data_IF_363453865334
#
_entry.id   IF_363453865334
#
_cell.length_a   1.000
_cell.length_b   1.000
_cell.length_c   1.000
_cell.angle_alpha   90.00
_cell.angle_beta   90.00
_cell.angle_gamma   90.00
#
_symmetry.space_group_name_H-M   'P 1'
#
loop_
_entity.id
_entity.type
_entity.pdbx_description
1 polymer ?
#
# COMPACT_ATOMS: atom_id res chain seq x y z
N UNK A 1 -83.16 -6.48 -8.63
CA UNK A 1 -82.40 -7.94 -9.05
C UNK A 1 -80.81 -7.56 -9.22
N UNK A 2 -80.26 -8.04 -8.13
CA UNK A 2 -79.57 -9.57 -8.13
C UNK A 2 -78.57 -9.44 -9.32
N UNK A 3 -77.21 -9.70 -9.60
CA UNK A 3 -76.32 -10.58 -8.46
C UNK A 3 -74.79 -10.19 -8.91
N UNK A 4 -73.35 -10.12 -8.11
CA UNK A 4 -72.33 -10.72 -9.12
C UNK A 4 -71.49 -10.07 -9.83
N UNK A 5 -70.28 -9.79 -9.95
CA UNK A 5 -69.06 -10.36 -9.46
C UNK A 5 -67.83 -9.76 -8.44
N UNK A 6 -67.19 -9.74 -7.74
CA UNK A 6 -65.89 -9.29 -7.08
C UNK A 6 -65.28 -9.90 -8.23
N UNK A 7 -64.36 -9.18 -8.58
CA UNK A 7 -62.90 -9.67 -9.74
C UNK A 7 -62.02 -9.27 -8.53
N UNK A 8 -61.29 -9.47 -7.52
CA UNK A 8 -60.07 -9.49 -7.16
C UNK A 8 -58.92 -9.58 -7.79
N UNK A 9 -58.21 -9.48 -8.50
CA UNK A 9 -57.15 -9.67 -9.34
C UNK A 9 -55.78 -8.78 -8.38
N UNK A 10 -55.60 -10.20 -7.57
CA UNK A 10 -54.10 -10.53 -6.48
C UNK A 10 -53.35 -10.31 -8.46
N UNK A 11 -52.91 -9.14 -8.44
CA UNK A 11 -51.56 -9.40 -9.24
C UNK A 11 -50.04 -9.50 -8.22
N UNK A 12 -49.51 -10.65 -8.61
CA UNK A 12 -48.20 -11.22 -7.96
C UNK A 12 -47.35 -10.15 -8.58
N UNK A 13 -46.57 -9.25 -7.69
CA UNK A 13 -45.27 -8.27 -8.18
C UNK A 13 -44.35 -10.22 -7.94
N UNK A 14 -43.73 -10.05 -9.57
CA UNK A 14 -42.55 -11.06 -9.46
C UNK A 14 -41.70 -10.45 -8.94
N UNK A 15 -40.80 -10.81 -7.99
CA UNK A 15 -39.44 -10.39 -7.57
C UNK A 15 -38.75 -10.39 -8.96
N UNK A 16 -38.94 -8.92 -8.86
CA UNK A 16 -37.74 -8.98 -9.99
C UNK A 16 -36.35 -9.09 -8.88
N UNK A 17 -35.65 -10.57 -8.55
CA UNK A 17 -34.36 -10.75 -8.65
C UNK A 17 -33.57 -10.72 -10.35
N UNK A 18 -33.55 -9.47 -10.31
CA UNK A 18 -31.98 -9.16 -11.46
C UNK A 18 -30.74 -9.62 -10.76
N UNK A 19 -30.63 -11.01 -10.81
CA UNK A 19 -29.62 -11.28 -10.87
C UNK A 19 -28.73 -10.74 -11.93
N UNK A 20 -28.15 -9.81 -11.63
CA UNK A 20 -27.11 -9.24 -12.75
C UNK A 20 -25.64 -10.37 -12.31
N UNK A 21 -26.13 -11.52 -13.08
CA UNK A 21 -24.68 -12.14 -13.37
C UNK A 21 -24.19 -11.58 -14.56
N UNK A 22 -23.69 -10.28 -14.61
CA UNK A 22 -22.19 -10.04 -15.13
C UNK A 22 -21.42 -11.10 -15.58
N UNK A 23 -21.72 -11.67 -16.97
CA UNK A 23 -21.04 -12.83 -16.82
C UNK A 23 -19.03 -11.60 -16.86
N UNK A 24 -18.51 -12.09 -16.50
CA UNK A 24 -17.44 -11.41 -16.32
C UNK A 24 -16.27 -12.00 -17.71
N UNK A 25 -16.93 -12.60 -18.19
CA UNK A 25 -16.06 -13.08 -19.50
C UNK A 25 -15.40 -12.13 -20.27
N UNK A 26 -15.53 -10.77 -20.36
CA UNK A 26 -15.07 -9.88 -21.31
C UNK A 26 -14.43 -9.03 -20.49
N UNK A 27 -13.41 -9.37 -19.08
CA UNK A 27 -12.55 -8.43 -18.69
C UNK A 27 -11.29 -8.24 -19.93
N UNK A 28 -10.77 -6.64 -20.10
CA UNK A 28 -9.74 -6.91 -20.83
C UNK A 28 -8.55 -7.39 -19.82
N UNK A 29 -7.33 -7.95 -20.85
CA UNK A 29 -6.23 -8.60 -20.52
C UNK A 29 -5.58 -6.93 -20.13
N UNK A 30 -4.88 -7.01 -18.54
CA UNK A 30 -4.24 -5.98 -18.34
C UNK A 30 -2.94 -6.39 -18.43
N UNK A 31 -1.90 -5.49 -18.80
CA UNK A 31 -0.23 -5.42 -18.87
C UNK A 31 0.02 -5.37 -17.41
N UNK A 32 0.03 -6.03 -16.69
CA UNK A 32 0.44 -5.80 -15.24
C UNK A 32 2.24 -5.97 -15.17
N UNK A 33 2.80 -5.33 -14.40
CA UNK A 33 3.91 -4.53 -14.57
C UNK A 33 5.43 -5.98 -13.36
N UNK A 34 3.94 -6.25 -12.32
CA UNK A 34 4.99 -7.21 -11.11
C UNK A 34 4.05 -8.35 -10.95
N UNK A 35 2.69 -8.76 -10.98
CA UNK A 35 2.28 -10.45 -11.30
C UNK A 35 0.87 -10.37 -11.70
N UNK A 36 1.24 -11.75 -12.17
CA UNK A 36 -1.09 -12.14 -12.40
C UNK A 36 -0.97 -13.06 -11.25
N UNK A 37 -2.25 -13.04 -10.65
CA UNK A 37 -2.86 -13.88 -9.86
C UNK A 37 -3.93 -14.69 -10.08
N UNK A 38 -4.76 -14.58 -11.30
CA UNK A 38 -5.81 -14.66 -12.33
C UNK A 38 -5.67 -14.78 -13.41
N UNK A 39 -6.57 -15.68 -14.01
CA UNK A 39 -6.87 -15.86 -15.10
C UNK A 39 -7.22 -15.31 -16.20
N UNK A 40 -7.87 -14.12 -15.89
CA UNK A 40 -7.84 -12.96 -16.87
C UNK A 40 -6.88 -12.30 -17.01
N UNK A 41 -5.80 -12.37 -16.44
CA UNK A 41 -4.62 -11.23 -16.33
C UNK A 41 -4.90 -10.16 -15.52
N UNK A 42 -5.74 -9.52 -14.75
CA UNK A 42 -5.84 -8.23 -14.18
C UNK A 42 -6.84 -8.61 -12.81
N UNK A 43 -5.48 -7.90 -11.94
CA UNK A 43 -5.92 -8.14 -10.62
C UNK A 43 -7.02 -7.07 -9.92
N UNK A 44 -6.90 -6.00 -10.55
CA UNK A 44 -8.04 -5.35 -10.45
C UNK A 44 -9.77 -6.03 -10.20
N UNK A 45 -9.90 -6.88 -10.65
CA UNK A 45 -10.97 -7.59 -10.81
C UNK A 45 -10.86 -8.89 -9.33
N UNK A 46 -11.78 -9.79 -9.25
CA UNK A 46 -12.38 -10.79 -8.94
C UNK A 46 -12.09 -11.97 -9.84
N UNK A 47 -11.40 -13.18 -9.69
CA UNK A 47 -10.93 -13.70 -10.94
C UNK A 47 -10.70 -15.02 -10.73
N UNK A 48 -10.60 -15.88 -11.59
CA UNK A 48 -10.22 -17.61 -11.16
C UNK A 48 -8.71 -17.34 -10.94
N UNK A 49 -8.27 -18.34 -9.95
CA UNK A 49 -7.29 -18.72 -9.65
C UNK A 49 -6.53 -19.57 -10.70
N UNK A 50 -5.07 -19.46 -10.82
CA UNK A 50 -4.45 -20.54 -11.88
C UNK A 50 -4.10 -21.37 -11.18
N UNK A 51 -4.08 -22.45 -12.09
CA UNK A 51 -4.27 -23.89 -11.90
C UNK A 51 -2.91 -24.47 -12.79
N UNK A 52 -2.00 -25.75 -12.16
CA UNK A 52 -1.08 -26.38 -13.20
C UNK A 52 -2.27 -27.39 -13.57
N UNK A 53 -2.91 -27.79 -15.01
CA UNK A 53 -3.60 -28.84 -15.21
C UNK A 53 -2.81 -29.73 -15.11
N UNK A 54 -1.53 -30.43 -15.98
CA UNK A 54 -0.79 -30.99 -15.25
C UNK A 54 0.83 -31.20 -15.83
N UNK A 55 1.75 -32.37 -15.24
CA UNK A 55 3.42 -32.15 -15.69
C UNK A 55 4.00 -33.12 -16.08
N UNK A 56 4.44 -32.83 -17.39
CA UNK A 56 5.67 -34.08 -17.65
C UNK A 56 6.91 -33.36 -17.81
N UNK A 57 7.81 -34.45 -17.20
CA UNK A 57 9.17 -33.91 -16.64
C UNK A 57 9.15 -32.21 -15.99
N UNK A 58 10.07 -31.18 -16.48
CA UNK A 58 9.77 -29.67 -15.75
C UNK A 58 8.83 -28.82 -17.12
N UNK A 59 8.29 -29.75 -17.30
CA UNK A 59 6.92 -28.86 -18.62
C UNK A 59 5.91 -29.08 -17.70
N UNK A 60 5.33 -27.57 -17.33
CA UNK A 60 4.18 -27.35 -16.96
C UNK A 60 3.11 -27.30 -17.72
N UNK A 61 1.75 -28.23 -17.63
CA UNK A 61 0.57 -27.39 -19.13
C UNK A 61 -0.46 -26.45 -17.90
N UNK A 62 -1.25 -25.21 -19.08
CA UNK A 62 -2.44 -25.25 -18.27
C UNK A 62 -3.17 -25.22 -18.86
N UNK A 63 -4.19 -25.00 -18.45
CA UNK A 63 -6.04 -24.94 -19.04
C UNK A 63 -5.89 -23.84 -20.05
N UNK A 64 -7.10 -23.92 -21.01
CA UNK A 64 -7.02 -23.37 -22.53
C UNK A 64 -7.53 -21.75 -22.01
N UNK A 65 -8.63 -21.75 -20.57
CA UNK A 65 -8.70 -20.56 -19.63
C UNK A 65 -7.45 -19.70 -19.46
N UNK A 66 -6.08 -20.66 -19.33
CA UNK A 66 -4.95 -19.61 -18.82
C UNK A 66 -4.23 -19.26 -20.28
N UNK A 67 -4.87 -19.85 -21.43
CA UNK A 67 -4.09 -19.40 -23.08
C UNK A 67 -3.42 -17.98 -23.89
N UNK A 68 -4.20 -17.18 -23.33
CA UNK A 68 -4.11 -15.36 -22.97
C UNK A 68 -3.31 -15.43 -22.32
N UNK A 69 -2.86 -15.63 -20.92
CA UNK A 69 -2.18 -15.06 -20.17
C UNK A 69 -0.14 -15.74 -20.11
N UNK A 70 -0.43 -17.15 -20.73
CA UNK A 70 0.73 -17.68 -21.04
C UNK A 70 1.49 -17.14 -22.18
N UNK A 71 0.62 -16.50 -23.31
CA UNK A 71 1.11 -15.15 -25.00
C UNK A 71 1.65 -14.66 -23.82
N UNK A 72 1.43 -14.16 -22.84
CA UNK A 72 1.90 -12.76 -22.84
C UNK A 72 3.05 -12.67 -21.38
N UNK A 73 3.12 -14.64 -21.34
CA UNK A 73 4.36 -14.57 -19.95
C UNK A 73 6.14 -14.57 -21.11
N UNK A 74 6.88 -14.87 -20.29
CA UNK A 74 7.92 -15.10 -21.20
C UNK A 74 9.43 -15.06 -19.52
N UNK A 75 10.78 -15.36 -20.38
CA UNK A 75 11.70 -15.53 -19.25
C UNK A 75 11.99 -14.32 -18.51
N UNK A 76 10.92 -13.59 -18.50
CA UNK A 76 11.39 -12.32 -17.29
C UNK A 76 10.62 -12.82 -15.76
N UNK A 77 9.67 -13.73 -16.10
CA UNK A 77 8.62 -14.22 -15.13
C UNK A 77 9.19 -15.68 -14.52
N UNK A 78 9.12 -15.39 -13.49
CA UNK A 78 8.74 -17.00 -12.60
C UNK A 78 7.54 -17.42 -12.34
N UNK A 79 7.24 -19.39 -11.91
CA UNK A 79 6.11 -19.30 -11.64
C UNK A 79 6.63 -19.61 -10.55
N UNK A 80 5.53 -19.27 -9.32
CA UNK A 80 5.86 -20.22 -7.75
C UNK A 80 4.34 -20.32 -7.38
N UNK A 81 4.54 -20.92 -5.95
CA UNK A 81 2.99 -21.54 -5.26
C UNK A 81 3.32 -20.96 -4.28
N UNK A 82 2.15 -20.72 -3.18
CA UNK A 82 2.37 -20.94 -1.86
C UNK A 82 2.34 -22.25 -0.98
N UNK A 83 2.76 -21.98 0.00
CA UNK A 83 3.11 -23.21 1.09
C UNK A 83 2.37 -24.05 1.50
N UNK A 84 0.84 -23.50 1.25
CA UNK A 84 -0.27 -23.96 2.06
C UNK A 84 -1.24 -23.02 2.93
N UNK A 85 -0.40 -22.31 3.19
CA UNK A 85 -0.69 -21.48 4.99
C UNK A 85 -0.97 -20.47 4.22
N UNK A 86 -2.01 -19.86 5.44
CA UNK A 86 -3.11 -19.10 4.96
C UNK A 86 -2.49 -17.73 4.85
N UNK A 87 -1.52 -17.52 5.48
CA UNK A 87 -0.37 -16.26 5.40
C UNK A 87 0.56 -15.78 4.42
N UNK A 88 1.12 -16.77 3.70
CA UNK A 88 1.96 -17.32 2.96
C UNK A 88 1.92 -18.29 1.87
N UNK A 89 0.84 -17.62 0.92
CA UNK A 89 0.15 -18.16 -0.28
C UNK A 89 0.96 -17.31 -1.90
N UNK A 90 1.46 -16.73 -1.49
CA UNK A 90 1.89 -15.90 -2.83
C UNK A 90 2.56 -15.66 -3.93
N UNK A 91 2.66 -17.00 -3.93
CA UNK A 91 3.18 -17.50 -4.79
C UNK A 91 4.66 -17.27 -4.65
N UNK A 92 5.36 -16.87 -3.67
CA UNK A 92 6.86 -16.27 -3.64
C UNK A 92 7.55 -17.27 -2.59
N UNK A 93 6.50 -18.53 -1.92
CA UNK A 93 7.10 -19.43 -1.04
C UNK A 93 7.95 -20.62 -1.96
N UNK A 94 7.51 -20.84 -2.51
CA UNK A 94 8.15 -22.02 -3.95
C UNK A 94 7.83 -21.18 -5.17
N UNK A 95 9.04 -20.96 -5.91
CA UNK A 95 8.94 -20.21 -7.22
C UNK A 95 10.22 -20.95 -8.15
N UNK A 96 9.79 -21.08 -9.76
CA UNK A 96 10.59 -21.84 -10.34
C UNK A 96 10.74 -20.57 -12.00
N UNK A 97 12.26 -20.38 -12.13
CA UNK A 97 12.35 -19.50 -13.01
C UNK A 97 11.98 -20.39 -14.57
N UNK A 98 11.46 -19.71 -15.19
CA UNK A 98 10.63 -19.96 -16.45
C UNK A 98 12.06 -19.76 -17.47
N UNK A 99 12.37 -21.21 -17.98
CA UNK A 99 13.32 -21.31 -19.27
C UNK A 99 12.68 -21.03 -20.60
N UNK A 100 11.46 -21.96 -21.12
CA UNK A 100 11.02 -21.84 -21.96
C UNK A 100 9.49 -21.77 -21.83
N UNK A 101 8.54 -21.01 -22.94
CA UNK A 101 7.33 -20.62 -23.07
C UNK A 101 7.14 -21.33 -24.13
N UNK A 102 5.83 -22.27 -24.02
CA UNK A 102 5.13 -22.92 -25.45
C UNK A 102 3.71 -22.93 -25.48
N UNK A 103 3.63 -21.46 -26.12
CA UNK A 103 2.53 -21.22 -25.71
C UNK A 103 1.22 -21.64 -26.89
N UNK A 104 1.62 -22.51 -28.24
CA UNK A 104 0.67 -23.26 -28.97
C UNK A 104 0.38 -24.24 -28.15
N UNK A 105 0.93 -24.99 -26.89
CA UNK A 105 1.12 -26.00 -25.86
C UNK A 105 0.43 -25.77 -24.92
N UNK A 106 0.02 -24.35 -24.87
CA UNK A 106 -0.21 -23.85 -23.27
C UNK A 106 0.63 -24.63 -22.41
N UNK A 107 1.97 -24.41 -22.45
CA UNK A 107 2.89 -24.56 -21.46
C UNK A 107 4.15 -23.88 -21.28
N UNK A 108 4.62 -24.22 -20.07
CA UNK A 108 6.05 -23.27 -19.51
C UNK A 108 6.91 -24.79 -19.47
N UNK A 109 8.02 -24.84 -19.90
CA UNK A 109 9.48 -25.46 -19.06
C UNK A 109 9.72 -24.17 -17.88
N UNK A 110 9.95 -25.12 -16.95
CA UNK A 110 10.95 -24.27 -15.78
C UNK A 110 12.01 -24.85 -15.19
N UNK A 111 12.80 -24.61 -14.42
CA UNK A 111 13.90 -24.91 -13.42
C UNK A 111 13.14 -26.74 -13.36
N UNK A 112 13.67 -27.73 -12.19
CA UNK A 112 12.96 -28.27 -11.70
C UNK A 112 12.37 -27.98 -10.31
N UNK A 113 11.22 -28.53 -10.68
CA UNK A 113 9.96 -28.47 -9.29
C UNK A 113 10.71 -29.09 -8.02
N UNK A 114 11.16 -28.45 -7.01
CA UNK A 114 10.77 -29.00 -5.20
C UNK A 114 9.76 -30.23 -5.35
N UNK A 115 9.81 -30.43 -3.78
CA UNK A 115 8.96 -31.20 -3.23
C UNK A 115 7.79 -30.94 -2.86
N UNK A 116 7.95 -29.26 -2.99
CA UNK A 116 6.35 -28.81 -2.02
C UNK A 116 5.55 -28.64 -3.31
N UNK A 117 5.89 -28.95 -4.58
CA UNK A 117 4.98 -28.46 -5.53
C UNK A 117 4.08 -29.35 -5.57
N UNK A 118 2.81 -28.90 -5.71
CA UNK A 118 0.97 -29.34 -6.46
C UNK A 118 0.67 -29.22 -7.54
N UNK A 119 -0.30 -30.07 -8.33
CA UNK A 119 -1.44 -29.18 -9.04
C UNK A 119 -2.60 -29.04 -8.20
N UNK A 120 -2.55 -29.12 -7.29
CA UNK A 120 -3.82 -28.90 -6.36
C UNK A 120 -3.82 -27.38 -5.79
N UNK A 121 -2.71 -26.69 -5.96
CA UNK A 121 -2.35 -25.29 -5.38
C UNK A 121 -2.63 -24.58 -6.74
N UNK A 122 -2.83 -23.38 -6.26
CA UNK A 122 -2.79 -22.76 -7.16
C UNK A 122 -1.83 -21.74 -7.60
N UNK A 123 -1.31 -21.02 -8.35
CA UNK A 123 -0.23 -20.63 -8.75
C UNK A 123 0.15 -19.08 -9.07
N UNK A 124 1.37 -18.62 -8.79
CA UNK A 124 1.05 -17.00 -9.17
C UNK A 124 2.20 -16.67 -10.05
N UNK A 125 1.90 -15.70 -11.38
CA UNK A 125 3.23 -15.44 -12.40
C UNK A 125 3.91 -14.14 -11.49
N UNK A 126 5.18 -13.97 -11.52
CA UNK A 126 5.63 -13.44 -11.12
C UNK A 126 6.96 -12.36 -12.43
N UNK A 127 6.92 -11.16 -12.44
CA UNK A 127 7.79 -10.47 -13.34
C UNK A 127 8.80 -9.94 -12.45
N UNK A 128 10.08 -10.78 -12.86
CA UNK A 128 11.41 -10.56 -12.42
C UNK A 128 11.80 -8.94 -12.69
N UNK A 129 12.13 -7.95 -11.76
CA UNK A 129 12.93 -6.52 -12.33
C UNK A 129 14.24 -6.59 -11.56
N UNK A 130 14.79 -5.68 -12.18
CA UNK A 130 16.62 -5.78 -11.02
C UNK A 130 15.88 -5.10 -9.62
N UNK A 131 17.38 -5.80 -9.37
CA UNK A 131 17.05 -5.71 -7.64
C UNK A 131 17.46 -4.52 -6.77
N UNK A 132 16.54 -3.81 -6.15
CA UNK A 132 17.08 -2.38 -5.49
C UNK A 132 17.86 -2.76 -4.67
N UNK A 133 18.67 -1.33 -4.58
CA UNK A 133 19.89 -1.24 -3.62
C UNK A 133 19.18 -0.89 -2.22
N UNK A 134 19.65 -0.99 -0.92
CA UNK A 134 19.30 -0.54 0.37
C UNK A 134 20.24 1.37 0.32
N UNK A 135 18.93 2.09 1.06
CA UNK A 135 19.00 3.16 1.17
C UNK A 135 20.39 3.83 1.86
N UNK A 136 20.37 2.72 3.12
CA UNK A 136 22.36 2.85 3.21
C UNK A 136 22.26 1.54 4.16
N UNK A 137 23.60 1.07 3.94
CA UNK A 137 24.32 -0.09 4.86
C UNK A 137 24.59 0.24 6.32
N UNK A 138 24.35 1.84 6.43
CA UNK A 138 24.68 1.69 8.26
C UNK A 138 23.83 2.08 8.75
N UNK A 139 21.99 1.36 8.44
CA UNK A 139 21.12 1.34 8.74
C UNK A 139 20.99 0.01 8.73
N UNK A 140 20.81 -1.03 9.98
CA UNK A 140 20.64 -1.98 11.16
C UNK A 140 19.28 -2.03 11.80
N UNK A 141 18.13 -3.06 11.51
CA UNK A 141 17.43 -3.02 12.40
C UNK A 141 16.54 -2.94 11.13
N UNK A 142 14.80 -2.08 11.78
CA UNK A 142 13.72 -1.71 11.13
C UNK A 142 13.41 -0.40 11.05
N UNK A 143 13.62 0.21 10.06
CA UNK A 143 13.67 1.78 9.50
C UNK A 143 12.50 2.07 8.76
N UNK A 144 11.53 3.04 8.83
CA UNK A 144 10.93 3.99 7.89
C UNK A 144 11.83 5.58 7.14
N UNK A 145 10.83 5.98 6.69
CA UNK A 145 11.42 7.62 6.24
C UNK A 145 10.00 8.37 5.68
N UNK A 146 10.14 9.67 6.04
CA UNK A 146 9.11 9.84 5.57
C UNK A 146 9.27 11.00 3.79
N UNK A 147 8.96 11.71 4.08
CA UNK A 147 9.10 12.52 2.60
C UNK A 147 10.34 13.38 2.13
N UNK A 148 10.74 12.48 0.91
CA UNK A 148 12.76 12.95 0.67
C UNK A 148 11.88 14.42 0.07
N UNK A 149 12.59 14.99 0.34
CA UNK A 149 12.21 16.81 -0.59
C UNK A 149 13.83 17.32 -0.81
N UNK A 150 13.67 18.31 -1.80
CA UNK A 150 15.12 18.92 -2.40
C UNK A 150 15.03 20.25 -1.45
N UNK A 151 15.65 20.31 -0.13
CA UNK A 151 15.70 21.47 0.35
C UNK A 151 16.62 22.50 -0.42
N UNK A 152 16.08 23.58 -0.67
CA UNK A 152 16.48 24.95 -1.58
C UNK A 152 17.27 25.40 -1.28
N UNK A 153 17.65 25.66 0.09
CA UNK A 153 18.79 26.41 0.98
C UNK A 153 19.84 26.00 0.58
N UNK A 154 20.00 24.58 0.80
CA UNK A 154 21.52 23.83 0.35
C UNK A 154 21.87 23.14 -0.83
N UNK A 155 20.76 22.94 -1.55
CA UNK A 155 20.63 22.29 -2.69
C UNK A 155 20.33 20.29 -2.40
N UNK A 156 20.08 20.07 -1.31
CA UNK A 156 20.04 18.45 -0.70
C UNK A 156 18.95 18.25 -0.53
N UNK A 157 19.08 16.88 -1.50
CA UNK A 157 17.62 16.08 -0.74
C UNK A 157 17.41 15.74 0.45
N UNK A 158 16.93 15.92 1.19
CA UNK A 158 16.43 15.39 2.93
C UNK A 158 15.18 15.12 2.78
N UNK A 159 15.44 13.89 4.10
CA UNK A 159 14.45 13.28 4.69
C UNK A 159 14.47 12.74 6.01
N UNK A 160 13.52 12.76 6.83
CA UNK A 160 13.21 12.39 8.33
C UNK A 160 13.71 10.63 7.83
N UNK A 161 14.32 10.00 9.39
CA UNK A 161 14.35 8.43 9.38
C UNK A 161 14.01 8.42 10.60
N UNK A 162 13.20 6.88 10.59
CA UNK A 162 12.81 6.23 12.05
C UNK A 162 12.94 5.69 12.43
N UNK A 163 13.41 5.03 13.20
CA UNK A 163 13.17 3.11 13.58
C UNK A 163 11.57 2.85 14.39
N UNK A 164 11.51 1.63 13.40
CA UNK A 164 10.12 0.87 14.13
C UNK A 164 10.77 -0.25 14.35
N UNK A 165 9.50 -1.12 14.34
CA UNK A 165 9.26 -2.54 15.04
C UNK A 165 10.61 -2.43 16.52
N UNK A 166 10.56 -1.53 17.39
CA UNK A 166 12.14 -1.52 18.67
C UNK A 166 11.12 -0.37 19.43
N UNK A 167 12.20 -0.96 20.71
CA UNK A 167 11.21 -0.46 21.93
C UNK A 167 11.44 1.04 22.02
N UNK A 168 12.71 1.20 21.43
CA UNK A 168 12.91 2.63 21.60
C UNK A 168 13.06 3.60 20.23
N UNK A 169 12.07 4.90 19.71
CA UNK A 169 12.57 5.77 18.45
C UNK A 169 12.80 6.45 18.78
N UNK A 170 13.89 6.72 17.92
CA UNK A 170 14.17 8.08 17.34
C UNK A 170 14.29 8.97 16.09
N UNK A 171 14.39 10.14 16.37
CA UNK A 171 14.39 10.38 14.42
C UNK A 171 15.28 11.39 14.19
N UNK A 172 15.67 10.64 13.27
CA UNK A 172 17.22 11.04 12.41
C UNK A 172 16.38 11.94 11.35
N UNK A 173 17.95 12.48 10.45
CA UNK A 173 17.48 13.50 9.74
C UNK A 173 18.91 12.60 8.45
N UNK A 174 18.59 12.25 7.60
CA UNK A 174 19.22 11.68 6.50
C UNK A 174 19.18 12.43 5.18
N UNK A 175 20.34 13.09 4.68
CA UNK A 175 20.85 14.11 4.00
C UNK A 175 21.57 13.41 2.39
N UNK A 176 21.12 14.03 1.03
CA UNK A 176 21.77 13.54 0.17
C UNK A 176 22.12 14.37 -1.01
N UNK A 177 23.29 14.07 -1.99
CA UNK A 177 22.93 15.71 -3.14
C UNK A 177 22.65 14.66 -3.86
N UNK A 178 22.86 13.69 -4.33
CA UNK A 178 22.52 12.40 -5.32
C UNK A 178 21.16 11.69 -5.08
N UNK A 179 20.24 11.48 -4.37
CA UNK A 179 19.45 10.62 -4.16
C UNK A 179 20.32 8.96 -3.88
N UNK A 180 21.57 9.04 -3.76
CA UNK A 180 22.25 7.40 -3.74
C UNK A 180 22.89 7.35 -2.48
N UNK A 181 24.04 8.47 -2.17
CA UNK A 181 24.65 8.40 -0.93
C UNK A 181 24.25 9.05 0.11
N UNK A 182 23.51 9.05 1.21
CA UNK A 182 22.83 9.40 2.67
C UNK A 182 23.87 9.49 3.50
N UNK A 183 24.06 10.89 3.96
CA UNK A 183 24.60 10.64 5.28
C UNK A 183 23.44 11.20 6.24
N UNK A 184 23.78 10.40 7.38
CA UNK A 184 22.38 10.17 8.71
C UNK A 184 23.42 10.89 9.83
N UNK A 185 21.90 11.58 10.48
CA UNK A 185 22.52 12.09 11.89
C UNK A 185 21.19 12.05 12.35
N UNK A 186 21.15 11.58 14.34
CA UNK A 186 19.96 11.87 15.04
C UNK A 186 19.81 13.02 14.81
N UNK A 187 18.78 13.70 14.96
CA UNK A 187 17.78 14.61 15.05
C UNK A 187 17.15 14.93 16.65
N UNK A 188 16.07 14.39 16.52
CA UNK A 188 15.03 14.29 18.02
C UNK A 188 15.48 12.58 19.10
N UNK A 189 15.09 12.94 20.35
CA UNK A 189 15.23 12.19 20.67
C UNK A 189 13.61 11.54 21.84
N UNK A 190 12.79 10.86 21.97
CA UNK A 190 11.56 10.63 23.06
C UNK A 190 11.15 12.13 24.11
N UNK A 191 12.33 12.03 24.46
CA UNK A 191 12.31 12.86 25.60
C UNK A 191 11.93 14.66 25.13
N UNK A 192 12.35 15.28 24.21
CA UNK A 192 11.90 16.22 23.41
C UNK A 192 10.26 16.38 22.96
N UNK A 193 9.70 15.35 23.49
CA UNK A 193 8.32 15.34 23.14
C UNK A 193 7.44 15.26 24.64
N UNK A 194 8.02 15.71 25.73
CA UNK A 194 7.67 15.42 27.05
C UNK A 194 6.59 16.24 27.40
N UNK A 195 5.47 15.74 27.83
CA UNK A 195 4.38 16.60 27.87
C UNK A 195 3.31 17.09 26.49
N UNK A 196 3.54 16.45 25.26
CA UNK A 196 2.78 16.37 24.20
C UNK A 196 1.69 15.68 24.63
N UNK A 197 0.18 16.22 24.46
CA UNK A 197 -0.72 15.28 24.79
C UNK A 197 -0.87 14.26 23.98
N UNK A 198 -0.42 14.07 22.63
CA UNK A 198 -1.21 13.54 21.77
C UNK A 198 0.30 12.42 20.96
N UNK A 199 1.26 12.91 21.84
CA UNK A 199 2.53 11.14 21.75
C UNK A 199 3.03 11.42 23.59
N UNK A 200 2.16 10.28 24.07
CA UNK A 200 2.84 9.85 25.49
C UNK A 200 3.33 9.27 26.14
N UNK A 201 3.66 8.66 27.44
CA UNK A 201 5.06 7.77 28.02
C UNK A 201 3.87 6.41 27.55
N UNK A 202 4.54 5.70 27.59
CA UNK A 202 4.44 3.98 27.78
C UNK A 202 3.42 3.86 29.41
N UNK A 203 2.84 2.96 29.36
CA UNK A 203 2.58 2.23 30.75
C UNK A 203 3.63 2.26 32.22
N UNK A 204 4.66 2.47 31.78
CA UNK A 204 5.52 2.30 32.95
C UNK A 204 6.15 3.87 33.00
N UNK A 205 5.31 5.22 32.36
CA UNK A 205 6.09 6.70 32.39
C UNK A 205 6.95 7.01 31.70
N UNK A 206 7.62 5.91 30.33
CA UNK A 206 8.72 5.92 30.15
C UNK A 206 8.06 6.58 28.62
N UNK A 207 8.69 7.88 28.07
CA UNK A 207 9.05 8.13 26.68
C UNK A 207 9.26 7.02 26.16
N UNK A 208 9.76 6.60 24.94
CA UNK A 208 10.00 5.74 24.27
C UNK A 208 9.62 5.90 22.41
N UNK A 209 8.70 6.57 22.18
CA UNK A 209 8.66 6.79 20.74
C UNK A 209 8.81 7.94 20.49
N UNK A 210 9.56 8.67 19.60
CA UNK A 210 9.28 10.13 19.24
C UNK A 210 7.95 9.78 18.19
N UNK A 211 7.24 10.93 17.93
CA UNK A 211 6.08 10.77 16.75
C UNK A 211 6.95 10.34 15.61
N UNK A 212 6.20 9.54 14.22
CA UNK A 212 6.54 9.28 13.23
C UNK A 212 6.16 10.38 12.13
N UNK A 213 6.68 10.78 11.57
CA UNK A 213 7.01 12.04 10.48
C UNK A 213 6.97 11.19 9.55
N UNK A 214 5.45 11.49 8.60
CA UNK A 214 5.15 11.28 7.44
C UNK A 214 5.33 12.11 5.87
N UNK A 215 5.12 13.17 6.07
CA UNK A 215 4.81 14.33 5.37
C UNK A 215 6.02 15.70 5.61
N UNK A 216 6.38 16.11 4.56
CA UNK A 216 7.06 17.74 4.64
C UNK A 216 6.56 18.56 3.47
N UNK A 217 6.06 19.76 4.43
CA UNK A 217 6.11 20.37 3.42
C UNK A 217 6.67 21.95 3.97
N UNK A 218 7.42 22.62 3.00
CA UNK A 218 8.10 24.16 3.10
C UNK A 218 7.30 25.02 2.42
N UNK A 219 6.70 25.89 3.82
CA UNK A 219 6.04 26.94 2.85
C UNK A 219 6.42 28.31 4.19
N UNK A 220 6.15 29.48 3.62
CA UNK A 220 6.16 30.66 4.56
C UNK A 220 7.73 30.79 5.15
N UNK A 221 8.69 29.95 4.07
CA UNK A 221 10.42 30.11 5.06
C UNK A 221 10.61 29.00 6.11
N UNK A 222 9.56 28.04 6.47
CA UNK A 222 9.03 27.19 7.54
C UNK A 222 8.81 25.79 6.84
N UNK A 223 9.40 24.85 7.18
CA UNK A 223 9.45 23.33 7.39
C UNK A 223 8.08 22.79 8.54
N UNK A 224 6.98 22.59 7.94
CA UNK A 224 5.73 22.00 8.07
C UNK A 224 6.14 20.26 8.61
N UNK A 225 6.83 19.68 9.59
CA UNK A 225 7.00 18.15 9.55
C UNK A 225 5.69 17.02 9.99
N UNK A 226 4.71 16.86 9.21
CA UNK A 226 3.14 16.19 9.99
C UNK A 226 3.30 15.36 10.05
N UNK A 227 3.79 14.60 11.64
CA UNK A 227 3.74 13.41 12.49
C UNK A 227 2.50 12.95 12.97
N UNK A 228 2.57 11.75 13.20
CA UNK A 228 1.53 10.80 13.91
C UNK A 228 1.49 10.25 14.99
N UNK A 229 1.32 10.26 16.76
CA UNK A 229 1.49 9.54 17.60
C UNK A 229 0.51 9.21 18.38
N UNK A 230 0.85 8.69 19.53
CA UNK A 230 -0.22 7.87 20.36
C UNK A 230 -0.06 8.45 21.66
N UNK A 231 -1.86 8.90 21.80
CA UNK A 231 -1.88 8.93 23.41
C UNK A 231 -2.26 8.14 24.43
N UNK A 232 -2.55 8.36 25.69
CA UNK A 232 -2.45 7.28 27.00
C UNK A 232 -3.65 6.13 26.65
N UNK A 233 -4.42 6.16 26.07
CA UNK A 233 -5.35 4.89 25.38
C UNK A 233 -4.90 4.68 23.97
N UNK A 234 -3.88 4.27 23.77
CA UNK A 234 -3.22 4.10 22.41
C UNK A 234 -4.11 4.44 21.12
N UNK A 235 -4.79 5.86 21.18
CA UNK A 235 -5.91 6.59 20.01
C UNK A 235 -3.86 7.07 19.18
N UNK A 236 -4.06 6.54 17.97
CA UNK A 236 -3.43 7.67 17.23
C UNK A 236 -4.07 9.20 16.49
N UNK A 237 -2.89 10.18 16.84
CA UNK A 237 -3.62 11.56 16.37
C UNK A 237 -2.24 12.28 15.55
N UNK A 238 -2.55 13.23 14.38
CA UNK A 238 -2.17 13.80 13.49
C UNK A 238 -1.73 15.24 13.94
N UNK A 239 -0.61 15.58 14.15
CA UNK A 239 -0.25 17.23 14.25
C UNK A 239 1.01 17.40 13.65
N UNK A 240 2.09 18.28 13.95
CA UNK A 240 2.88 19.06 13.43
C UNK A 240 4.03 19.73 13.82
N UNK A 241 5.68 19.26 13.81
CA UNK A 241 6.57 20.05 14.39
C UNK A 241 7.20 21.59 13.32
N UNK A 242 7.27 22.49 13.45
CA UNK A 242 7.93 23.69 12.68
C UNK A 242 9.15 24.00 13.21
N UNK A 243 9.61 24.14 12.09
CA UNK A 243 11.18 24.50 12.25
C UNK A 243 11.71 25.48 11.37
N UNK A 244 12.59 26.38 11.52
CA UNK A 244 13.20 27.37 9.77
C UNK A 244 14.10 26.39 9.40
N UNK A 245 14.32 25.16 8.99
CA UNK A 245 15.11 24.04 8.92
C UNK A 245 15.25 22.62 9.56
N UNK A 246 15.49 22.04 8.66
CA UNK A 246 15.01 20.24 9.12
C UNK A 246 16.01 20.29 10.03
N UNK A 247 16.93 20.82 10.09
CA UNK A 247 18.11 20.72 10.98
C UNK A 247 18.25 21.18 12.55
N UNK A 248 17.24 22.42 12.61
CA UNK A 248 17.08 23.04 13.17
C UNK A 248 16.06 22.59 14.51
N UNK A 249 15.64 23.65 15.76
CA UNK A 249 14.95 23.51 16.46
C UNK A 249 13.63 23.50 16.21
N UNK A 250 12.77 22.60 16.76
CA UNK A 250 11.33 22.20 15.94
C UNK A 250 10.13 22.85 17.30
N UNK A 251 9.67 23.33 16.89
CA UNK A 251 8.23 23.61 17.70
C UNK A 251 7.34 23.29 17.39
N UNK A 252 6.98 22.02 18.11
CA UNK A 252 5.79 21.09 18.36
C UNK A 252 4.74 21.37 19.03
N UNK A 253 3.65 21.25 17.72
CA UNK A 253 2.21 21.70 17.61
C UNK A 253 1.83 21.25 19.02
N UNK A 254 1.05 21.56 20.18
CA UNK A 254 0.61 21.17 21.44
C UNK A 254 -0.81 20.67 21.54
N UNK A 255 -1.59 20.58 20.22
CA UNK A 255 -2.71 19.94 20.17
C UNK A 255 -2.69 19.32 18.65
N UNK A 256 -3.57 18.63 18.80
CA UNK A 256 -3.41 17.70 17.26
C UNK A 256 -4.17 18.29 16.39
N UNK A 257 -3.97 18.10 15.07
CA UNK A 257 -4.65 18.69 14.31
C UNK A 257 -5.97 17.84 13.51
N UNK A 258 -5.64 16.69 13.78
CA UNK A 258 -6.32 16.02 13.41
C UNK A 258 -6.33 14.56 14.44
N UNK A 259 -7.88 14.47 14.86
CA UNK A 259 -8.43 13.22 16.30
C UNK A 259 -9.08 12.15 15.44
N UNK A 260 -9.03 11.33 16.09
CA UNK A 260 -9.94 10.43 16.10
C UNK A 260 -11.77 10.40 16.47
N UNK A 261 -12.55 10.76 15.28
CA UNK A 261 -14.21 10.89 15.57
C UNK A 261 -14.85 9.71 16.64
N UNK A 262 -15.06 10.01 17.58
CA UNK A 262 -16.10 8.71 17.86
C UNK A 262 -17.45 8.33 17.89
N UNK A 263 -17.73 9.91 17.05
CA UNK A 263 -19.43 9.45 15.86
C UNK A 263 -19.22 8.68 14.41
N UNK A 264 -18.39 8.83 13.93
CA UNK A 264 -17.40 8.44 12.74
C UNK A 264 -17.34 6.79 13.05
N UNK A 265 -17.85 6.12 11.50
CA UNK A 265 -17.33 4.71 11.77
C UNK A 265 -16.43 4.52 10.75
N UNK A 266 -15.69 5.44 10.27
CA UNK A 266 -14.32 5.27 9.86
C UNK A 266 -13.37 5.77 10.32
N UNK A 267 -13.49 6.50 11.50
CA UNK A 267 -11.96 7.24 12.18
C UNK A 267 -12.63 7.55 13.35
N UNK A 268 -13.04 6.29 14.17
CA UNK A 268 -13.12 6.40 15.50
C UNK A 268 -12.22 5.91 16.52
N UNK A 269 -11.32 5.18 15.98
CA UNK A 269 -10.08 4.82 16.95
C UNK A 269 -8.45 5.60 16.35
N UNK A 270 -7.99 5.69 14.94
CA UNK A 270 -6.83 6.03 14.91
C UNK A 270 -7.06 6.70 13.86
N UNK A 271 -6.06 7.73 13.83
CA UNK A 271 -5.64 8.76 12.30
C UNK A 271 -4.05 8.50 11.94
N UNK A 272 -3.87 8.94 10.82
CA UNK A 272 -2.27 8.60 10.86
C UNK A 272 -1.65 8.80 9.43
N UNK A 273 -0.52 8.59 9.11
CA UNK A 273 0.14 8.74 7.58
C UNK A 273 -0.41 9.90 6.79
N UNK A 274 -0.34 11.23 7.13
CA UNK A 274 -0.70 11.95 6.41
C UNK A 274 0.33 12.52 5.17
N UNK A 275 -0.08 12.99 4.04
CA UNK A 275 0.31 13.37 2.79
C UNK A 275 -0.59 14.21 2.47
N UNK A 276 0.55 15.53 2.10
CA UNK A 276 -0.19 16.95 1.71
C UNK A 276 0.22 17.62 0.82
N UNK A 277 -0.64 17.84 0.12
CA UNK A 277 -0.39 18.80 -1.12
C UNK A 277 -1.05 20.27 -1.39
N UNK A 278 -0.87 21.00 -1.97
CA UNK A 278 -1.23 22.32 -2.36
C UNK A 278 -2.26 22.44 -3.86
N UNK A 279 -3.74 22.50 -3.42
CA UNK A 279 -4.65 22.17 -4.48
C UNK A 279 -5.56 23.18 -4.73
N UNK A 280 -5.67 24.16 -5.57
CA UNK A 280 -6.68 25.18 -5.64
C UNK A 280 -7.20 25.89 -4.65
N UNK A 281 -5.67 26.46 -4.32
CA UNK A 281 -5.39 27.70 -2.75
C UNK A 281 -5.88 26.72 -1.77
N UNK A 282 -5.25 25.65 -1.30
CA UNK A 282 -6.01 24.82 -0.58
C UNK A 282 -4.86 23.84 -0.67
N UNK A 283 -4.37 23.59 1.17
CA UNK A 283 -3.78 21.92 1.60
C UNK A 283 -4.81 21.32 1.52
N UNK A 284 -4.38 20.44 0.81
CA UNK A 284 -5.31 18.94 1.50
C UNK A 284 -4.25 18.12 2.33
N UNK A 285 -4.70 17.11 3.20
CA UNK A 285 -4.06 15.94 3.69
C UNK A 285 -5.22 15.20 3.46
N UNK A 286 -4.34 14.03 2.75
CA UNK A 286 -4.71 12.93 2.52
C UNK A 286 -4.11 11.58 4.18
N UNK A 287 -4.78 11.35 4.56
CA UNK A 287 -4.44 10.44 5.58
C UNK A 287 -5.28 9.28 5.87
N UNK A 288 -4.56 8.29 6.53
CA UNK A 288 -5.44 6.52 6.77
C UNK A 288 -5.92 7.20 8.47
N UNK A 289 -7.37 6.60 8.23
CA UNK A 289 -7.91 6.47 9.80
C UNK A 289 -7.96 4.68 9.84
N UNK A 290 -8.74 4.56 11.24
CA UNK A 290 -8.97 3.07 11.42
C UNK A 290 -9.90 3.55 12.00
N UNK A 291 -10.85 2.29 12.19
CA UNK A 291 -12.16 1.89 12.77
C UNK A 291 -12.04 1.27 14.36
N UNK A 292 -12.95 1.23 14.99
CA UNK A 292 -13.49 -0.37 16.47
C UNK A 292 -12.72 -1.32 16.01
N UNK A 293 -12.99 -1.72 14.72
CA UNK A 293 -13.16 -3.17 13.43
C UNK A 293 -11.61 -3.20 13.10
N UNK A 294 -10.70 -2.61 13.47
CA UNK A 294 -9.18 -3.02 13.03
C UNK A 294 -9.58 -2.37 11.31
N UNK A 295 -10.66 -1.68 10.83
CA UNK A 295 -10.77 -1.63 9.34
C UNK A 295 -10.04 -0.15 9.19
N UNK A 296 -9.11 -0.31 8.04
CA UNK A 296 -8.46 1.08 7.42
C UNK A 296 -9.44 1.65 6.65
N UNK A 297 -8.96 3.24 6.42
CA UNK A 297 -9.87 3.78 5.53
C UNK A 297 -8.90 4.98 4.98
N UNK A 298 -9.34 5.43 3.86
CA UNK A 298 -8.19 6.73 3.51
C UNK A 298 -9.50 8.21 3.48
N UNK A 299 -9.04 9.20 3.74
CA UNK A 299 -9.70 10.32 4.60
C UNK A 299 -8.57 11.56 3.85
N UNK A 300 -9.60 12.32 3.72
CA UNK A 300 -9.32 14.03 3.15
C UNK A 300 -9.71 15.12 4.20
N UNK A 301 -8.92 16.22 4.76
CA UNK A 301 -8.75 16.90 5.46
C UNK A 301 -8.39 18.24 4.50
N UNK A 302 -9.12 19.90 5.24
CA UNK A 302 -8.55 20.63 4.16
C UNK A 302 -7.72 21.62 5.16
N UNK A 303 -7.36 22.45 4.79
CA UNK A 303 -6.76 23.61 5.66
C UNK A 303 -6.14 25.03 4.42
N UNK A 304 -6.41 25.90 4.76
CA UNK A 304 -5.60 27.41 4.35
C UNK A 304 -4.19 27.91 4.97
N UNK A 305 -3.87 27.35 6.49
CA UNK A 305 -2.78 27.31 6.50
C UNK A 305 -1.85 26.38 7.27
N UNK A 306 -2.25 25.27 6.87
CA UNK A 306 -1.36 24.05 7.45
C UNK A 306 -1.80 23.75 9.06
N UNK A 307 -2.12 25.00 9.65
CA UNK A 307 -2.28 24.84 11.08
C UNK A 307 -4.24 24.08 11.72
N UNK A 308 -4.80 24.91 10.97
CA UNK A 308 -6.62 24.59 10.88
C UNK A 308 -6.79 23.48 10.51
N UNK A 309 -7.17 22.61 10.37
CA UNK A 309 -7.58 21.14 9.33
C UNK A 309 -9.35 20.97 9.63
N UNK A 310 -10.16 20.88 8.51
CA UNK A 310 -11.09 20.82 8.94
C UNK A 310 -11.24 19.25 7.75
N UNK A 311 -11.75 18.31 8.45
CA UNK A 311 -12.28 16.89 7.66
C UNK A 311 -13.15 17.19 6.65
N UNK A 312 -13.13 16.72 4.92
CA UNK A 312 -13.71 17.13 4.24
C UNK A 312 -14.50 15.67 3.51
N UNK A 313 -13.37 14.78 3.60
CA UNK A 313 -14.50 13.42 3.46
C UNK A 313 -13.94 12.14 4.06
N UNK A 314 -14.47 11.10 4.41
CA UNK A 314 -14.23 9.72 5.04
C UNK A 314 -14.45 9.01 4.05
N UNK A 315 -13.60 7.63 4.20
CA UNK A 315 -13.88 6.52 3.33
C UNK A 315 -13.56 6.73 1.52
N UNK A 316 -12.63 8.07 0.97
CA UNK A 316 -12.92 8.48 0.01
C UNK A 316 -12.44 7.46 -1.38
N UNK A 317 -11.68 5.92 -0.96
CA UNK A 317 -11.84 5.44 -1.70
C UNK A 317 -12.77 4.30 -1.58
N UNK A 318 -13.72 3.33 -2.44
CA UNK A 318 -14.43 2.62 -2.27
C UNK A 318 -13.91 1.00 -2.77
N UNK A 319 -13.61 0.30 -1.27
CA UNK A 319 -12.78 -0.98 -1.58
C UNK A 319 -13.96 -2.11 -2.02
N UNK A 320 -13.59 -2.92 -3.15
CA UNK A 320 -14.46 -4.26 -3.50
C UNK A 320 -14.24 -5.19 -4.04
N UNK A 321 -12.59 -5.45 -4.59
CA UNK A 321 -12.22 -6.36 -5.23
C UNK A 321 -10.64 -6.42 -5.62
N UNK A 322 -10.27 -7.79 -6.22
CA UNK A 322 -9.35 -8.00 -6.28
C UNK A 322 -7.98 -7.95 -5.38
N UNK A 323 -6.87 -7.16 -5.96
CA UNK A 323 -5.76 -6.74 -5.00
C UNK A 323 -6.04 -5.88 -3.47
N UNK A 324 -7.05 -5.05 -3.48
CA UNK A 324 -7.42 -3.36 -2.66
C UNK A 324 -8.77 -4.72 -1.99
N UNK A 325 -8.70 -5.94 -1.75
CA UNK A 325 -10.13 -6.17 -1.29
C UNK A 325 -9.91 -6.97 -0.13
N UNK A 326 -8.87 -6.32 0.72
CA UNK A 326 -8.83 -6.98 2.23
C UNK A 326 -9.46 -4.87 2.75
N UNK A 327 -9.74 -5.45 3.94
CA UNK A 327 -10.28 -4.14 4.78
C UNK A 327 -8.77 -3.44 5.92
N UNK A 328 -7.76 -4.34 5.43
CA UNK A 328 -6.60 -3.56 6.31
C UNK A 328 -5.45 -2.93 5.21
N UNK A 329 -4.94 -2.52 6.15
CA UNK A 329 -3.54 -2.51 4.95
C UNK A 329 -3.81 -1.12 3.81
N UNK A 330 -4.75 -0.39 4.19
CA UNK A 330 -4.99 0.59 3.28
C UNK A 330 -4.33 2.13 3.59
N UNK A 331 -3.02 2.06 3.52
CA UNK A 331 -1.73 3.40 3.97
C UNK A 331 -2.04 4.72 3.07
N UNK A 332 -1.87 5.51 3.46
CA UNK A 332 -1.73 6.77 2.39
C UNK A 332 -0.40 6.58 1.90
N UNK A 333 0.14 6.05 1.52
CA UNK A 333 1.50 5.92 0.77
C UNK A 333 2.51 6.71 0.29
N UNK A 334 1.77 7.90 -1.30
CA UNK A 334 2.34 9.09 -1.34
C UNK A 334 0.89 9.50 -1.72
N UNK A 335 0.90 11.19 -2.59
CA UNK A 335 0.45 11.91 -2.88
C UNK A 335 1.17 12.61 -3.94
N UNK A 336 0.82 13.25 -5.18
CA UNK A 336 0.95 14.21 -6.13
C UNK A 336 0.02 14.86 -7.17
N UNK A 337 0.31 16.24 -7.23
CA UNK A 337 -0.24 16.89 -8.34
C UNK A 337 0.47 16.58 -9.74
N UNK A 338 -0.34 15.66 -10.78
CA UNK A 338 0.88 15.70 -11.46
C UNK A 338 -0.83 15.61 -13.01
N UNK A 339 -0.17 16.14 -13.89
CA UNK A 339 -1.44 16.63 -15.36
C UNK A 339 -2.45 17.37 -15.05
N UNK A 340 -2.50 18.00 -13.91
CA UNK A 340 -3.72 18.76 -13.11
C UNK A 340 -4.54 17.67 -12.67
N UNK A 341 -4.31 16.72 -11.73
CA UNK A 341 -4.70 15.72 -11.59
C UNK A 341 -4.42 15.12 -10.19
N UNK A 342 -5.06 14.85 -8.98
CA UNK A 342 -4.56 14.55 -7.60
C UNK A 342 -3.99 13.15 -8.07
N UNK A 343 -2.89 12.31 -7.89
CA UNK A 343 -2.73 10.89 -7.60
C UNK A 343 -2.67 10.77 -6.16
N UNK A 344 -3.32 9.75 -6.16
CA UNK A 344 -3.02 8.70 -4.66
C UNK A 344 -2.07 7.32 -4.92
N UNK A 345 -1.14 7.23 -4.22
CA UNK A 345 -0.60 5.51 -3.86
C UNK A 345 -1.12 5.51 -3.36
N UNK A 346 -1.68 4.43 -2.91
CA UNK A 346 -2.01 3.53 -1.74
C UNK A 346 -1.50 1.97 -1.20
N UNK A 347 -1.14 1.83 0.01
CA UNK A 347 -0.71 0.29 0.07
C UNK A 347 -2.52 -0.18 -0.11
N UNK A 348 -2.49 -1.94 -0.41
CA UNK A 348 -3.72 -2.71 -0.17
C UNK A 348 -3.57 -4.12 -0.39
N UNK A 349 -3.91 -5.22 -0.07
CA UNK A 349 -4.29 -6.18 0.11
C UNK A 349 -5.48 -7.13 -0.29
N UNK A 350 -5.33 -7.97 -0.94
CA UNK A 350 -6.34 -8.98 -1.41
C UNK A 350 -7.13 -9.83 0.24
N UNK A 351 -8.56 -9.37 -0.23
CA UNK A 351 -8.98 -10.42 0.84
C UNK A 351 -9.44 -11.65 0.86
N UNK A 352 -8.37 -12.24 1.68
CA UNK A 352 -8.05 -14.37 1.01
C UNK A 352 -9.28 -14.84 2.10
N UNK A 353 -10.11 -14.32 2.36
CA UNK A 353 -11.27 -14.61 3.51
C UNK A 353 -10.82 -15.56 4.72
N UNK A 354 -12.06 -16.71 4.99
CA UNK A 354 -11.11 -17.10 6.53
C UNK A 354 -10.43 -18.72 6.22
N UNK A 355 -9.55 -19.06 6.94
CA UNK A 355 -8.35 -20.02 7.40
C UNK A 355 -9.24 -21.31 7.21
N UNK A 356 -9.91 -21.12 7.25
CA UNK A 356 -10.55 -23.16 6.98
C UNK A 356 -11.21 -23.63 6.02
N UNK A 357 -10.64 -22.28 5.18
CA UNK A 357 -10.89 -22.52 3.50
C UNK A 357 -10.10 -23.04 2.49
N UNK A 358 -9.74 -24.34 2.34
CA UNK A 358 -8.25 -25.03 1.40
C UNK A 358 -8.06 -24.39 0.13
N UNK A 359 -8.81 -23.24 -0.24
CA UNK A 359 -8.70 -22.87 -1.75
C UNK A 359 -9.15 -21.27 -1.73
N UNK A 360 -7.86 -20.84 -1.03
CA UNK A 360 -7.55 -19.21 -1.23
C UNK A 360 -6.06 -19.06 -1.33
N UNK A 361 -5.56 -18.63 -2.71
CA UNK A 361 -4.01 -18.11 -2.95
C UNK A 361 -3.82 -16.37 -3.44
N UNK A 362 -3.65 -15.80 -2.91
CA UNK A 362 -3.12 -14.83 -2.63
C UNK A 362 -3.20 -13.47 -3.68
N UNK A 363 -2.58 -12.64 -3.01
CA UNK A 363 -1.49 -11.33 -3.49
C UNK A 363 -0.47 -11.20 -2.25
N UNK A 364 0.40 -10.32 -2.53
CA UNK A 364 1.31 -9.82 -1.28
C UNK A 364 0.60 -9.63 0.15
N UNK A 365 1.38 -9.74 0.82
CA UNK A 365 0.88 -9.44 2.02
C UNK A 365 0.06 -7.66 2.58
N UNK A 366 1.28 -7.02 1.21
CA UNK A 366 0.98 -5.55 1.21
C UNK A 366 1.85 -5.30 -0.22
N UNK A 367 0.90 -4.34 -1.24
CA UNK A 367 1.55 -4.03 -2.67
C UNK A 367 0.72 -2.36 -2.61
N UNK A 368 1.49 -1.77 -3.72
CA UNK A 368 0.91 -0.04 -3.87
C UNK A 368 0.39 -0.04 -5.13
N UNK A 369 -1.02 0.18 -5.32
CA UNK A 369 -2.48 0.42 -6.08
C UNK A 369 -1.88 2.22 -6.16
N UNK A 370 -2.60 2.67 -7.49
CA UNK A 370 -2.24 4.26 -8.11
C UNK A 370 -3.90 4.48 -7.89
N UNK A 371 -4.38 5.33 -8.32
CA UNK A 371 -5.40 6.01 -8.00
C UNK A 371 -5.34 7.89 -8.78
N UNK A 372 -6.37 7.96 -9.24
CA UNK A 372 -6.01 9.53 -9.93
C UNK A 372 -7.68 10.15 -9.56
N UNK A 373 -7.80 11.81 -9.09
CA UNK A 373 -8.76 12.67 -9.41
C UNK A 373 -8.83 13.88 -9.85
N UNK A 374 -9.85 14.54 -10.44
CA UNK A 374 -9.28 16.28 -10.59
C UNK A 374 -9.26 16.57 -9.37
N UNK A 375 -8.66 17.60 -9.30
CA UNK A 375 -8.38 18.52 -8.38
C UNK A 375 -9.11 18.99 -7.63
N UNK A 376 -10.78 18.95 -7.94
CA UNK A 376 -12.08 19.83 -7.36
C UNK A 376 -12.44 18.22 -7.06
N UNK A 377 -11.80 17.00 -6.87
CA UNK A 377 -12.90 15.90 -6.67
C UNK A 377 -11.72 14.69 -5.96
N UNK A 378 -12.89 14.14 -4.98
CA UNK A 378 -12.99 13.09 -3.89
C UNK A 378 -13.07 11.62 -4.13
N UNK A 379 -13.41 11.83 -5.59
CA UNK A 379 -13.56 10.68 -6.59
C UNK A 379 -12.61 9.91 -7.40
N UNK A 380 -11.72 9.47 -6.52
CA UNK A 380 -10.51 8.73 -7.02
C UNK A 380 -10.96 7.48 -7.65
N UNK A 381 -10.59 7.34 -9.38
CA UNK A 381 -10.75 6.36 -10.01
C UNK A 381 -8.96 5.15 -10.06
N UNK A 382 -9.54 4.10 -10.08
CA UNK A 382 -8.53 2.96 -10.15
C UNK A 382 -7.80 3.22 -11.29
N UNK A 383 -6.37 3.41 -11.46
CA UNK A 383 -5.71 3.31 -12.49
C UNK A 383 -5.25 1.59 -13.11
N UNK A 384 -5.64 1.68 -14.45
CA UNK A 384 -5.67 0.43 -14.95
C UNK A 384 -4.26 -0.29 -14.62
N UNK A 385 -4.08 -1.98 -14.59
CA UNK A 385 -2.53 -2.09 -14.29
C UNK A 385 -2.06 -2.38 -12.85
N UNK A 386 -3.40 -2.06 -11.81
CA UNK A 386 -2.95 -2.04 -10.50
C UNK A 386 -3.00 -3.67 -10.17
N UNK A 387 -2.24 -3.82 -9.15
CA UNK A 387 -1.28 -2.95 -8.27
C UNK A 387 -0.03 -2.18 -9.30
N UNK A 388 0.47 -0.60 -9.11
CA UNK A 388 1.23 -0.48 -9.94
C UNK A 388 2.61 -0.79 -8.90
N UNK A 389 3.02 -0.92 -7.93
CA UNK A 389 4.29 -1.31 -7.18
C UNK A 389 4.00 -2.67 -6.43
N UNK A 390 5.03 -4.25 -6.87
CA UNK A 390 4.90 -4.93 -6.29
C UNK A 390 6.45 -5.58 -5.98
N UNK A 391 6.23 -6.13 -4.64
CA UNK A 391 8.19 -6.36 -4.65
C UNK A 391 8.43 -7.97 -5.24
N UNK A 392 9.76 -7.98 -4.98
CA UNK A 392 9.95 -8.95 -5.69
C UNK A 392 10.78 -9.98 -5.17
N UNK A 393 10.02 -10.98 -5.56
CA UNK A 393 9.84 -12.86 -4.62
C UNK A 393 11.42 -13.42 -4.81
N UNK A 394 12.04 -12.72 -5.26
CA UNK A 394 13.81 -13.29 -5.03
C UNK A 394 14.64 -12.82 -4.63
N UNK A 395 14.34 -11.60 -3.89
CA UNK A 395 15.14 -10.38 -3.59
C UNK A 395 14.61 -10.51 -1.79
N UNK A 396 15.62 -10.68 -1.13
CA UNK A 396 15.27 -11.06 0.27
C UNK A 396 15.00 -10.35 1.42
N UNK A 397 15.43 -9.02 1.01
CA UNK A 397 14.98 -7.55 1.34
C UNK A 397 13.37 -7.40 1.01
N UNK A 398 12.52 -7.53 0.08
CA UNK A 398 11.64 -7.16 -0.08
C UNK A 398 10.15 -8.47 -0.40
N UNK A 399 10.46 -9.97 -0.26
CA UNK A 399 10.05 -11.10 -0.77
C UNK A 399 8.67 -11.11 0.34
N UNK A 400 9.13 -10.95 1.05
CA UNK A 400 7.26 -10.81 2.09
C UNK A 400 6.63 -9.59 1.99
N UNK A 401 6.47 -8.52 1.90
CA UNK A 401 5.97 -7.09 2.00
C UNK A 401 6.50 -5.94 1.02
N UNK A 402 5.44 -4.99 0.37
CA UNK A 402 5.89 -3.41 0.82
C UNK A 402 5.27 -2.80 0.84
N UNK A 403 4.91 -1.54 2.25
CA UNK A 403 4.05 -0.76 2.36
C UNK A 403 4.91 0.18 3.48
N UNK A 404 3.61 1.38 4.12
CA UNK A 404 3.99 2.10 4.74
C UNK A 404 4.74 3.25 4.37
N UNK A 405 5.44 3.28 3.90
CA UNK A 405 6.48 4.48 3.13
C UNK A 405 6.71 4.23 1.43
N UNK A 406 6.35 4.91 0.57
CA UNK A 406 6.45 4.99 -0.68
C UNK A 406 7.00 6.39 -1.22
N UNK A 407 7.82 6.52 -2.14
CA UNK A 407 7.82 7.68 -2.75
C UNK A 407 8.59 7.37 -4.04
N UNK A 408 7.81 8.14 -4.89
CA UNK A 408 8.49 7.95 -6.57
C UNK A 408 8.71 9.52 -6.33
N UNK A 409 10.17 9.71 -7.27
CA UNK A 409 11.00 10.99 -7.13
C UNK A 409 12.09 11.18 -8.84
N UNK A 410 11.20 12.11 -9.66
CA UNK A 410 12.37 12.00 -10.70
C UNK A 410 13.18 13.30 -10.46
N UNK A 411 14.36 12.94 -10.94
CA UNK A 411 15.67 13.78 -11.11
C UNK A 411 17.05 12.99 -12.21
N UNK A 412 17.15 14.50 -13.00
CA UNK A 412 17.94 13.65 -14.13
C UNK A 412 17.46 12.79 -14.92
N UNK A 413 16.63 12.96 -15.32
CA UNK A 413 15.51 12.20 -16.16
C UNK A 413 15.46 10.88 -15.86
N UNK A 414 15.74 10.38 -14.63
CA UNK A 414 15.59 9.20 -13.42
C UNK A 414 14.29 9.46 -12.98
N UNK A 415 13.15 7.91 -12.55
CA UNK A 415 12.39 7.98 -11.37
C UNK A 415 13.18 7.04 -10.57
N UNK A 416 13.59 7.48 -9.34
CA UNK A 416 13.86 6.83 -7.96
C UNK A 416 12.39 6.85 -6.83
N UNK A 417 12.36 4.95 -7.11
CA UNK A 417 11.62 4.86 -6.33
C UNK A 417 12.12 4.73 -5.00
N UNK A 418 11.49 4.94 -3.93
CA UNK A 418 11.79 4.46 -2.38
C UNK A 418 11.00 4.17 -1.83
N UNK A 419 11.15 3.06 -0.97
CA UNK A 419 10.48 2.59 -0.42
C UNK A 419 10.64 1.45 0.55
N UNK A 420 9.41 0.93 1.34
CA UNK A 420 10.21 0.02 2.68
C UNK A 420 9.80 -1.27 1.84
N UNK A 421 10.76 -1.99 2.21
CA UNK A 421 10.59 -3.93 1.70
C UNK A 421 10.67 -4.54 2.95
N UNK A 422 9.73 -5.64 3.55
CA UNK A 422 10.45 -6.19 4.43
C UNK A 422 10.44 -8.04 3.61
N UNK A 423 11.77 -8.65 4.60
CA UNK A 423 11.92 -10.00 4.29
C UNK A 423 11.07 -11.00 5.07
N UNK A 424 11.09 -11.83 3.91
CA UNK A 424 10.40 -12.97 5.09
C UNK A 424 11.04 -14.03 6.25
N UNK A 425 13.04 -13.65 5.87
CA UNK A 425 13.28 -14.28 7.07
C UNK A 425 13.62 -13.58 7.97
N UNK A 426 13.71 -12.09 7.69
CA UNK A 426 14.17 -10.88 8.40
C UNK A 426 12.85 -10.39 8.66
N UNK A 427 12.30 -10.45 10.29
CA UNK A 427 11.33 -9.44 10.97
C UNK A 427 11.59 -7.70 10.46
N UNK A 428 12.68 -7.33 10.05
CA UNK A 428 12.90 -6.38 9.60
C UNK A 428 13.17 -5.47 8.32
N UNK A 429 12.44 -4.39 8.66
CA UNK A 429 11.98 -3.14 7.98
C UNK A 429 13.02 -2.46 7.00
N UNK A 430 13.47 -2.77 5.71
CA UNK A 430 14.80 -2.41 5.22
C UNK A 430 14.23 -1.30 4.07
N UNK A 431 14.18 0.30 3.98
CA UNK A 431 14.50 1.57 3.33
C UNK A 431 15.44 0.70 1.81
N UNK A 432 14.47 0.80 0.76
CA UNK A 432 15.17 0.28 -0.92
C UNK A 432 14.64 1.34 -1.35
N UNK A 433 15.43 1.53 -2.66
CA UNK A 433 15.60 2.50 -3.69
C UNK A 433 15.78 1.83 -5.26
N UNK A 434 15.01 2.19 -5.97
CA UNK A 434 14.50 1.11 -7.18
C UNK A 434 14.92 2.35 -8.30
#
# INVERSE_FOLDING_TARGET
MKFISKLIITLATPFLLVHCKNNNSDVPFEKQHYYYSNTEGNNTIEGSHIYIDHKIGDTLFFDESCSKLIQNINRKWIVGQGSGKPYYDTGKEYYWPILTVLPKLNALITSPVNEYFSLSKPVVFWKLGPYPIKFSDSLSGSWGFSKIILDKKDSLFKTHLFECDTDIVHLYLASSKNLSNWTIKRLLKPDDFNNIPWNVPDKNHKMKVTPLISDIVYHNEKYYSFAYGDDAKEKTYISVLISDSLEGNYTIHPRPLISPNSKSDFSNHDVYFPKIVFSDSLWLMYYTSKNEQNEEFLCVAKSTNLLDWKVLKENILIRNKGWNSGMTNLLCAQVKIMNNQIHLWTTGIKNVGSYTNLNKGNPMDVCIGKFHAPLNSNNFIEEAGNPVFGGNPTFNFENDHIGGTFQEITHENYTYTFYHGKARSGKEYTILVK
#
